data_IF_983688051880
#
_entry.id   IF_983688051880
#
_cell.length_a   1.000
_cell.length_b   1.000
_cell.length_c   1.000
_cell.angle_alpha   90.00
_cell.angle_beta   90.00
_cell.angle_gamma   90.00
#
_symmetry.space_group_name_H-M   'P 1'
#
loop_
_entity.id
_entity.type
_entity.pdbx_description
1 polymer ?
#
# COMPACT_ATOMS: atom_id res chain seq x y z
N UNK A 1 -17.33 -16.44 3.55
CA UNK A 1 -18.42 -15.99 3.75
C UNK A 1 -19.88 -17.23 4.38
N UNK A 2 -20.04 -17.23 5.52
CA UNK A 2 -21.01 -18.01 5.94
C UNK A 2 -22.20 -17.53 7.18
N UNK A 3 -23.40 -17.59 6.35
CA UNK A 3 -24.53 -17.59 6.90
C UNK A 3 -25.28 -18.94 7.74
N UNK A 4 -27.01 -18.26 8.24
CA UNK A 4 -27.62 -19.32 9.20
C UNK A 4 -27.28 -20.65 7.99
N UNK A 5 -27.73 -20.57 6.56
CA UNK A 5 -28.17 -21.23 5.95
C UNK A 5 -26.72 -22.24 5.51
N UNK A 6 -25.69 -22.24 5.36
CA UNK A 6 -24.29 -22.55 5.45
C UNK A 6 -23.26 -21.08 4.64
N UNK A 7 -22.25 -21.89 4.49
CA UNK A 7 -21.48 -21.76 3.55
C UNK A 7 -22.01 -20.90 1.90
N UNK A 8 -21.75 -19.25 2.27
CA UNK A 8 -22.18 -18.93 0.32
C UNK A 8 -21.40 -18.12 -0.17
N UNK A 9 -20.05 -18.11 0.11
CA UNK A 9 -18.61 -17.97 -0.40
C UNK A 9 -17.75 -17.73 0.14
N UNK A 10 -16.00 -18.51 -0.28
CA UNK A 10 -15.19 -19.08 0.20
C UNK A 10 -14.73 -19.88 0.05
N UNK A 11 -13.57 -20.17 0.85
CA UNK A 11 -12.71 -21.49 -0.08
C UNK A 11 -11.46 -21.44 -0.13
N UNK A 12 -10.59 -22.33 -0.51
CA UNK A 12 -9.08 -22.33 -0.41
C UNK A 12 -8.27 -20.95 -1.29
N UNK A 13 -7.98 -20.34 -1.28
CA UNK A 13 -7.14 -19.60 -2.16
C UNK A 13 -8.43 -18.39 -2.66
N UNK A 14 -9.84 -18.24 -2.01
CA UNK A 14 -10.42 -17.04 -2.52
C UNK A 14 -10.09 -16.08 -1.09
N UNK A 15 -10.39 -14.86 -1.40
CA UNK A 15 -10.68 -13.82 -0.94
C UNK A 15 -12.21 -13.30 -0.91
N UNK A 16 -12.68 -12.97 0.36
CA UNK A 16 -14.59 -12.56 0.21
C UNK A 16 -14.16 -11.18 1.33
N UNK A 17 -14.92 -10.42 1.43
CA UNK A 17 -15.34 -8.91 1.83
C UNK A 17 -16.08 -8.10 2.18
N UNK A 18 -16.73 -7.33 3.31
CA UNK A 18 -17.57 -6.54 3.07
C UNK A 18 -18.81 -7.30 2.73
N UNK A 19 -19.00 -8.21 3.33
CA UNK A 19 -20.91 -8.16 3.33
C UNK A 19 -21.69 -7.33 3.78
N UNK A 20 -23.25 -7.06 2.92
CA UNK A 20 -23.98 -6.43 3.04
C UNK A 20 -25.27 -7.08 2.54
N UNK A 21 -26.44 -6.13 2.84
CA UNK A 21 -27.72 -6.74 2.35
C UNK A 21 -28.25 -5.63 1.77
N UNK A 22 -29.56 -6.44 0.61
CA UNK A 22 -30.56 -5.01 0.18
C UNK A 22 -31.14 -4.35 1.80
N UNK A 23 -31.70 -3.15 1.42
CA UNK A 23 -32.38 -2.56 2.38
C UNK A 23 -33.70 -3.44 2.71
N UNK A 24 -34.26 -4.80 2.12
CA UNK A 24 -35.31 -5.49 2.43
C UNK A 24 -35.03 -6.70 2.95
N UNK A 25 -33.27 -6.97 3.19
CA UNK A 25 -32.51 -7.81 3.39
C UNK A 25 -32.74 -9.55 2.89
N UNK A 26 -33.22 -9.22 1.41
CA UNK A 26 -33.72 -10.23 0.18
C UNK A 26 -32.21 -10.57 -0.16
N UNK A 27 -31.64 -10.40 -0.71
CA UNK A 27 -30.67 -10.10 -1.68
C UNK A 27 -29.10 -10.07 -0.45
N UNK A 28 -28.34 -10.37 -0.44
CA UNK A 28 -27.06 -10.41 0.00
C UNK A 28 -26.07 -9.92 -0.78
N UNK A 29 -24.90 -9.40 -0.95
CA UNK A 29 -24.01 -8.83 -1.46
C UNK A 29 -22.28 -8.68 -0.84
N UNK A 30 -21.35 -8.71 -1.67
CA UNK A 30 -19.75 -9.14 -1.17
C UNK A 30 -19.02 -8.77 -2.14
N UNK A 31 -17.75 -8.74 -1.68
CA UNK A 31 -16.60 -8.89 -2.57
C UNK A 31 -15.76 -10.28 -2.30
N UNK A 32 -15.74 -10.50 -3.96
CA UNK A 32 -15.28 -11.75 -4.14
C UNK A 32 -14.44 -12.00 -5.47
N UNK A 33 -13.01 -12.85 -5.11
CA UNK A 33 -12.22 -13.05 -6.50
C UNK A 33 -12.18 -13.73 -7.03
N UNK A 34 -12.92 -14.67 -6.83
CA UNK A 34 -13.45 -15.73 -7.84
C UNK A 34 -13.22 -15.69 -9.57
N UNK A 35 -13.07 -14.35 -9.87
CA UNK A 35 -12.73 -14.23 -11.42
C UNK A 35 -11.24 -13.49 -11.42
N UNK A 36 -10.53 -13.46 -10.67
CA UNK A 36 -8.97 -13.40 -10.65
C UNK A 36 -9.08 -11.75 -9.95
N UNK A 37 -10.29 -11.09 -9.73
CA UNK A 37 -10.25 -9.49 -9.37
C UNK A 37 -11.36 -9.69 -8.52
N UNK A 38 -11.10 -8.95 -7.46
CA UNK A 38 -12.21 -8.56 -6.25
C UNK A 38 -13.49 -7.77 -6.53
N UNK A 39 -14.43 -8.74 -7.05
CA UNK A 39 -15.48 -7.76 -7.60
C UNK A 39 -16.80 -8.08 -6.97
N UNK A 40 -17.37 -6.94 -6.97
CA UNK A 40 -18.89 -6.84 -6.17
C UNK A 40 -19.70 -8.27 -7.01
N UNK A 41 -20.24 -9.29 -5.78
CA UNK A 41 -21.00 -10.47 -6.43
C UNK A 41 -21.82 -9.71 -5.52
N UNK A 42 -23.46 -10.85 -5.84
CA UNK A 42 -24.53 -11.01 -5.19
C UNK A 42 -25.47 -12.23 -5.06
N UNK A 43 -25.79 -13.09 -4.34
CA UNK A 43 -26.89 -14.13 -4.31
C UNK A 43 -27.82 -14.43 -5.35
N UNK A 44 -27.77 -13.38 -5.61
CA UNK A 44 -28.95 -14.09 -6.89
C UNK A 44 -28.10 -14.26 -8.17
N UNK A 45 -26.34 -14.43 -7.70
CA UNK A 45 -25.88 -15.22 -9.20
C UNK A 45 -24.78 -14.29 -9.89
N UNK A 46 -25.48 -12.78 -9.90
CA UNK A 46 -25.12 -11.70 -10.81
C UNK A 46 -23.78 -11.40 -10.05
N UNK A 47 -22.49 -10.97 -11.15
CA UNK A 47 -21.27 -9.93 -10.85
C UNK A 47 -21.26 -9.19 -11.43
N UNK A 48 -20.42 -7.73 -10.90
CA UNK A 48 -19.70 -6.75 -11.62
C UNK A 48 -18.20 -7.11 -12.15
N UNK A 49 -18.97 -7.77 -13.41
CA UNK A 49 -17.22 -8.67 -13.67
C UNK A 49 -15.88 -7.56 -14.70
N UNK A 50 -15.43 -7.15 -13.70
CA UNK A 50 -14.26 -6.05 -14.51
C UNK A 50 -12.86 -6.69 -14.44
N UNK A 51 -11.85 -6.65 -15.21
CA UNK A 51 -10.28 -6.55 -14.59
C UNK A 51 -9.75 -5.74 -13.98
N UNK A 52 -10.50 -4.99 -13.01
CA UNK A 52 -10.34 -4.00 -12.18
C UNK A 52 -10.89 -4.68 -10.54
N UNK A 53 -10.32 -3.91 -9.31
CA UNK A 53 -10.48 -4.87 -7.83
C UNK A 53 -11.67 -3.13 -7.53
N UNK A 54 -12.69 -3.90 -6.90
CA UNK A 54 -13.41 -3.23 -6.69
C UNK A 54 -13.41 -2.78 -4.75
N UNK A 55 -12.26 -2.93 -4.16
CA UNK A 55 -11.22 -3.01 -3.03
C UNK A 55 -10.43 -3.50 -2.25
N UNK A 56 -10.05 -2.82 -1.67
CA UNK A 56 -8.48 -3.13 -1.31
C UNK A 56 -7.95 -4.15 -0.16
N UNK A 57 -7.30 -4.78 0.16
CA UNK A 57 -6.73 -5.36 1.42
C UNK A 57 -7.39 -4.57 2.87
N UNK A 58 -8.05 -5.90 3.23
CA UNK A 58 -8.88 -5.89 4.16
C UNK A 58 -7.78 -5.63 6.24
N UNK A 59 -7.27 -4.66 6.05
CA UNK A 59 -6.11 -3.90 6.99
C UNK A 59 -6.86 -3.39 7.54
N UNK A 60 -8.40 -2.48 7.31
CA UNK A 60 -8.77 -1.41 7.93
C UNK A 60 -10.13 -2.11 8.63
N UNK A 61 -10.74 -1.68 9.44
CA UNK A 61 -12.13 -1.28 10.25
C UNK A 61 -13.11 -1.32 9.15
N UNK A 62 -14.30 -2.02 9.47
CA UNK A 62 -15.89 -1.71 8.40
C UNK A 62 -15.60 -0.80 7.09
N UNK A 63 -14.84 -1.47 6.38
CA UNK A 63 -14.51 -1.18 5.43
C UNK A 63 -15.84 -1.13 4.51
N UNK A 64 -15.95 0.03 3.70
CA UNK A 64 -17.27 -0.09 2.80
C UNK A 64 -16.63 0.73 1.07
N UNK A 65 -16.58 0.06 0.39
CA UNK A 65 -16.15 0.35 -0.71
C UNK A 65 -16.63 0.07 -1.79
N UNK A 66 -18.37 -0.30 -1.45
CA UNK A 66 -19.56 -0.48 -2.43
C UNK A 66 -21.00 -0.34 -1.54
N UNK A 67 -21.65 -0.07 -1.91
CA UNK A 67 -22.96 -0.33 -1.48
C UNK A 67 -24.32 -0.60 -2.41
N UNK A 68 -25.35 -0.99 -1.68
CA UNK A 68 -26.96 -1.05 -2.46
C UNK A 68 -27.65 0.64 -2.35
N UNK A 69 -27.69 0.81 -3.78
CA UNK A 69 -29.39 1.80 -3.31
C UNK A 69 -30.42 1.71 -2.78
N UNK A 70 -31.10 2.68 -2.11
CA UNK A 70 -31.71 2.51 -1.37
C UNK A 70 -33.01 1.86 -1.82
N UNK A 71 -33.36 1.56 -3.02
CA UNK A 71 -34.24 0.50 -3.60
C UNK A 71 -33.92 -0.88 -3.83
N UNK A 72 -32.39 -0.80 -3.46
CA UNK A 72 -32.06 -1.99 -4.07
C UNK A 72 -32.05 -2.40 -5.54
N UNK A 73 -31.94 -1.47 -6.52
CA UNK A 73 -32.05 -1.77 -7.72
C UNK A 73 -30.80 -1.71 -8.15
N UNK A 74 -29.84 -0.66 -7.73
CA UNK A 74 -28.43 -0.68 -8.16
C UNK A 74 -26.97 -0.72 -6.85
N UNK A 75 -26.21 -0.79 -7.80
CA UNK A 75 -24.79 -0.64 -6.76
C UNK A 75 -24.31 0.52 -7.16
N UNK A 76 -23.20 1.14 -6.17
CA UNK A 76 -22.38 2.12 -5.75
C UNK A 76 -21.07 1.53 -5.67
N UNK A 77 -19.72 1.51 -6.54
CA UNK A 77 -18.69 0.81 -6.03
C UNK A 77 -17.37 1.40 -6.58
N UNK A 78 -16.58 1.59 -5.73
CA UNK A 78 -14.88 1.82 -6.57
C UNK A 78 -14.56 0.93 -7.03
N UNK A 79 -14.14 1.54 -7.57
CA UNK A 79 -12.38 0.77 -9.05
C UNK A 79 -11.61 1.38 -9.19
N UNK A 80 -10.41 0.40 -8.66
CA UNK A 80 -8.72 0.68 -8.68
C UNK A 80 -8.31 0.54 -10.06
N UNK A 81 -8.16 1.29 -10.51
CA UNK A 81 -7.16 1.57 -11.76
C UNK A 81 -5.93 1.89 -11.48
N UNK A 82 -5.10 0.75 -11.52
CA UNK A 82 -3.74 0.90 -11.32
C UNK A 82 -3.18 2.33 -9.83
N UNK A 83 -4.25 1.90 -8.72
CA UNK A 83 -4.32 2.86 -7.84
C UNK A 83 -4.89 4.22 -7.89
N UNK A 84 -5.48 4.47 -9.05
CA UNK A 84 -6.23 5.57 -8.89
C UNK A 84 -7.23 5.16 -9.00
N UNK A 85 -8.57 6.14 -8.10
CA UNK A 85 -9.72 5.57 -7.63
C UNK A 85 -10.96 5.73 -9.10
N UNK A 86 -11.96 5.22 -9.15
CA UNK A 86 -12.99 6.09 -9.62
C UNK A 86 -14.26 5.51 -8.99
N UNK A 87 -15.78 6.51 -9.24
CA UNK A 87 -16.57 5.93 -8.23
C UNK A 87 -17.16 5.48 -9.19
N UNK A 88 -18.24 4.58 -9.30
CA UNK A 88 -19.16 3.72 -10.39
C UNK A 88 -20.36 3.39 -9.96
N UNK A 89 -21.67 3.20 -10.74
CA UNK A 89 -22.59 2.80 -10.67
C UNK A 89 -23.05 1.58 -11.77
N UNK A 90 -23.89 0.57 -11.46
CA UNK A 90 -24.25 -0.41 -12.21
C UNK A 90 -25.38 -0.92 -11.23
N UNK A 91 -26.70 -0.94 -12.57
CA UNK A 91 -27.65 -1.94 -12.29
C UNK A 91 -27.37 -3.36 -12.75
N UNK A 92 -27.36 -3.93 -11.67
CA UNK A 92 -27.00 -5.59 -12.09
C UNK A 92 -27.43 -6.42 -13.13
N UNK A 93 -28.79 -5.83 -13.28
CA UNK A 93 -29.86 -6.53 -14.53
C UNK A 93 -29.43 -5.99 -15.92
N UNK A 94 -28.51 -4.67 -16.13
CA UNK A 94 -28.24 -4.38 -17.34
C UNK A 94 -26.40 -4.71 -17.71
N UNK A 95 -25.53 -4.88 -16.82
CA UNK A 95 -24.21 -4.73 -16.70
C UNK A 95 -23.65 -3.70 -17.18
N UNK A 96 -24.52 -2.74 -17.83
CA UNK A 96 -24.06 -1.22 -17.85
C UNK A 96 -23.21 -0.56 -16.40
N UNK A 97 -21.54 -0.21 -16.66
CA UNK A 97 -21.29 0.34 -15.65
C UNK A 97 -21.38 2.04 -15.90
N UNK A 98 -21.75 2.93 -15.28
CA UNK A 98 -21.16 4.05 -15.08
C UNK A 98 -20.03 5.14 -14.54
N UNK A 99 -19.13 5.55 -14.81
CA UNK A 99 -18.02 6.26 -13.97
C UNK A 99 -18.83 7.30 -13.61
N UNK A 100 -18.63 7.91 -12.41
CA UNK A 100 -19.63 8.97 -11.62
C UNK A 100 -18.30 10.26 -11.16
N UNK A 101 -17.24 9.64 -10.77
CA UNK A 101 -16.66 10.69 -10.30
C UNK A 101 -15.18 10.21 -10.23
N UNK A 102 -13.71 11.10 -10.52
CA UNK A 102 -12.43 10.28 -10.31
C UNK A 102 -11.81 10.93 -9.02
N UNK A 103 -11.35 10.00 -8.43
CA UNK A 103 -10.85 9.79 -7.39
C UNK A 103 -10.94 8.84 -6.24
N UNK A 104 -9.97 8.76 -5.20
CA UNK A 104 -10.37 7.13 -4.37
C UNK A 104 -11.60 8.23 -3.57
N UNK A 105 -12.56 6.56 -3.62
CA UNK A 105 -13.56 7.10 -2.86
C UNK A 105 -13.22 6.09 -1.63
N UNK A 106 -14.34 6.07 -0.60
CA UNK A 106 -14.20 5.01 0.82
C UNK A 106 -15.65 5.33 1.40
N UNK A 107 -16.13 4.08 2.47
CA UNK A 107 -17.18 4.70 3.61
C UNK A 107 -18.50 4.98 2.70
N UNK A 108 -18.68 4.10 1.41
CA UNK A 108 -20.21 4.51 0.24
C UNK A 108 -21.14 4.59 2.14
N UNK A 109 -22.41 5.53 1.43
CA UNK A 109 -23.63 5.33 2.13
C UNK A 109 -24.47 5.69 1.44
N UNK A 110 -25.68 5.10 0.87
CA UNK A 110 -26.50 5.93 -0.29
C UNK A 110 -27.89 5.35 0.49
N UNK A 111 -28.87 6.82 0.66
CA UNK A 111 -29.72 7.05 1.39
C UNK A 111 -30.70 8.04 0.52
N UNK A 112 -32.01 7.74 -0.12
CA UNK A 112 -32.60 8.66 -1.27
C UNK A 112 -31.84 9.03 -2.22
N UNK A 113 -31.98 9.81 -2.42
CA UNK A 113 -31.08 10.69 -3.10
C UNK A 113 -29.58 11.08 -3.28
N UNK A 114 -29.21 10.97 -2.19
CA UNK A 114 -28.24 10.42 -1.69
C UNK A 114 -26.76 9.89 -1.53
N UNK A 115 -25.60 9.78 -1.86
CA UNK A 115 -25.07 8.95 -1.59
C UNK A 115 -23.65 10.11 -1.42
N UNK A 116 -23.04 9.69 0.10
CA UNK A 116 -21.65 9.86 0.94
C UNK A 116 -20.65 9.01 0.72
N UNK A 117 -19.71 9.93 0.16
CA UNK A 117 -18.51 9.37 0.54
C UNK A 117 -17.15 9.86 1.44
N UNK A 118 -16.45 9.34 1.53
CA UNK A 118 -15.15 9.61 2.06
C UNK A 118 -14.56 9.86 0.46
N UNK A 119 -13.68 11.29 0.17
CA UNK A 119 -12.89 11.44 -1.15
C UNK A 119 -11.30 11.70 -0.99
N UNK A 120 -10.69 11.33 -1.43
CA UNK A 120 -9.11 11.89 -1.51
C UNK A 120 -8.53 11.76 -3.02
N UNK A 121 -7.48 12.36 -3.07
CA UNK A 121 -6.94 12.14 -4.39
C UNK A 121 -5.64 12.95 -4.30
N UNK A 122 -4.52 12.59 -5.04
CA UNK A 122 -3.49 13.11 -5.28
C UNK A 122 -3.13 14.59 -4.93
N UNK A 123 -3.85 15.37 -5.28
CA UNK A 123 -4.63 16.38 -5.70
C UNK A 123 -5.42 17.56 -4.83
N UNK A 124 -5.99 16.05 -4.05
CA UNK A 124 -7.31 16.31 -3.36
C UNK A 124 -7.40 16.09 -1.78
N UNK A 125 -7.33 17.11 -0.67
CA UNK A 125 -7.24 16.34 0.78
C UNK A 125 -8.28 15.97 0.84
N UNK A 126 -8.16 15.24 1.93
CA UNK A 126 -9.24 13.45 2.36
C UNK A 126 -10.37 14.62 2.64
N UNK A 127 -11.82 14.37 2.06
CA UNK A 127 -13.03 15.17 2.09
C UNK A 127 -14.24 14.26 2.39
N UNK A 128 -15.19 14.70 3.19
CA UNK A 128 -16.36 13.65 3.07
C UNK A 128 -17.61 14.72 2.24
N UNK A 129 -17.81 13.75 1.53
CA UNK A 129 -18.41 14.23 0.38
C UNK A 129 -19.68 13.67 -0.03
N UNK A 130 -20.36 14.13 -0.66
CA UNK A 130 -22.05 13.90 -0.84
C UNK A 130 -22.53 14.42 -2.60
N UNK A 131 -23.18 13.09 -2.84
CA UNK A 131 -23.49 13.33 -4.47
C UNK A 131 -24.78 13.35 -4.51
N UNK A 132 -25.73 14.03 -5.34
CA UNK A 132 -26.77 14.09 -5.30
C UNK A 132 -26.92 13.10 -6.93
N UNK A 133 -27.82 12.17 -6.62
CA UNK A 133 -27.78 10.98 -7.60
C UNK A 133 -28.49 11.37 -8.77
N UNK A 134 -29.14 11.58 -8.84
CA UNK A 134 -30.20 12.37 -9.58
C UNK A 134 -29.60 13.21 -11.09
N UNK A 135 -28.24 14.10 -10.52
CA UNK A 135 -27.83 14.86 -11.25
C UNK A 135 -26.15 14.48 -11.32
N UNK A 136 -25.77 13.79 -10.39
CA UNK A 136 -24.45 13.39 -10.00
C UNK A 136 -23.48 14.48 -9.25
N UNK A 137 -24.51 15.99 -8.89
CA UNK A 137 -23.54 17.41 -8.88
C UNK A 137 -22.82 16.93 -7.00
N UNK A 138 -21.88 17.03 -6.82
CA UNK A 138 -21.08 17.17 -5.29
C UNK A 138 -21.06 18.23 -4.84
N UNK A 139 -21.29 17.88 -3.78
CA UNK A 139 -21.11 18.76 -2.02
C UNK A 139 -20.15 18.28 -1.46
N UNK A 140 -19.08 19.29 -1.40
CA UNK A 140 -18.48 18.91 0.22
C UNK A 140 -18.56 19.40 1.23
N UNK A 141 -18.63 18.62 2.04
CA UNK A 141 -19.18 18.70 3.74
C UNK A 141 -18.45 19.05 4.74
N UNK A 142 -16.98 18.56 4.49
CA UNK A 142 -15.60 18.80 5.62
C UNK A 142 -14.42 18.12 4.61
N UNK A 143 -13.49 19.14 5.16
CA UNK A 143 -12.21 18.61 4.80
C UNK A 143 -11.64 18.60 6.35
N UNK A 144 -10.77 16.78 5.61
CA UNK A 144 -9.99 16.91 7.31
C UNK A 144 -8.97 16.95 7.46
N UNK A 145 -7.77 17.88 6.55
CA UNK A 145 -7.04 18.63 7.39
C UNK A 145 -7.01 19.69 7.50
N UNK A 146 -6.39 20.31 8.54
CA UNK A 146 -7.40 22.13 9.25
C UNK A 146 -6.00 22.79 7.97
N UNK A 147 -5.08 22.39 7.94
CA UNK A 147 -4.93 23.57 6.77
C UNK A 147 -5.26 23.86 5.90
N UNK A 148 -5.09 25.10 5.13
CA UNK A 148 -5.81 25.36 3.57
C UNK A 148 -4.63 24.78 2.64
N UNK A 149 -4.96 23.69 1.82
CA UNK A 149 -4.20 23.11 0.72
C UNK A 149 -4.36 23.31 -0.74
N UNK A 150 -5.21 24.09 -0.63
CA UNK A 150 -6.16 24.41 -2.36
C UNK A 150 -5.08 24.94 -3.51
N UNK A 151 -4.10 25.68 -3.01
CA UNK A 151 -3.01 26.33 -3.65
C UNK A 151 -1.60 25.96 -3.57
N UNK A 152 -1.55 24.25 -2.59
CA UNK A 152 -0.39 24.08 -2.48
C UNK A 152 0.30 23.19 -3.46
N UNK A 153 1.22 23.57 -4.11
CA UNK A 153 2.13 23.51 -5.12
C UNK A 153 2.48 21.73 -5.19
N UNK A 154 2.61 21.35 -3.98
CA UNK A 154 3.18 20.01 -3.85
C UNK A 154 2.24 18.81 -3.59
N UNK A 155 0.88 19.07 -4.08
CA UNK A 155 -0.12 18.75 -4.23
C UNK A 155 -0.19 17.80 -6.04
N UNK A 156 0.30 17.06 -5.91
CA UNK A 156 0.54 16.44 -7.77
C UNK A 156 -0.33 15.36 -8.06
N UNK A 157 -0.55 15.16 -9.04
CA UNK A 157 -0.97 13.90 -9.85
C UNK A 157 0.20 12.76 -10.35
N UNK A 158 0.32 12.17 -9.71
CA UNK A 158 1.66 10.81 -9.98
C UNK A 158 1.05 10.52 -11.76
N UNK A 159 2.48 10.55 -12.44
CA UNK A 159 2.36 9.81 -13.56
C UNK A 159 2.68 8.03 -13.33
N UNK A 160 1.67 7.31 -14.19
CA UNK A 160 1.69 5.87 -14.12
C UNK A 160 3.04 5.48 -14.94
N UNK A 161 3.92 4.21 -14.54
CA UNK A 161 4.64 4.08 -14.97
C UNK A 161 4.41 1.97 -14.73
N UNK A 162 5.11 1.83 -16.09
CA UNK A 162 4.82 0.46 -16.68
C UNK A 162 5.69 -0.03 -17.21
N UNK A 163 6.60 -1.02 -16.11
CA UNK A 163 7.71 -1.67 -16.64
C UNK A 163 7.47 -2.89 -16.85
N UNK A 164 8.07 -3.69 -18.31
CA UNK A 164 7.88 -5.27 -18.07
C UNK A 164 9.48 -5.73 -17.56
N UNK A 165 8.92 -6.69 -16.61
CA UNK A 165 10.13 -7.37 -15.73
C UNK A 165 10.88 -8.64 -16.96
N UNK A 166 11.74 -9.00 -16.25
CA UNK A 166 12.83 -9.99 -17.19
C UNK A 166 11.99 -11.66 -17.61
N UNK A 167 11.03 -11.99 -16.81
CA UNK A 167 10.32 -12.55 -16.95
C UNK A 167 8.71 -12.68 -17.62
N UNK A 168 8.58 -10.87 -17.99
CA UNK A 168 7.56 -10.67 -19.21
C UNK A 168 6.50 -10.34 -18.14
N UNK A 169 6.55 -10.18 -16.59
CA UNK A 169 5.32 -9.66 -15.87
C UNK A 169 5.05 -8.55 -16.05
N UNK A 170 4.62 -7.27 -16.27
CA UNK A 170 4.21 -5.88 -16.26
C UNK A 170 4.18 -5.35 -14.37
N UNK A 171 5.49 -5.11 -14.19
CA UNK A 171 5.62 -4.35 -12.96
C UNK A 171 4.75 -2.51 -12.97
N UNK A 172 4.38 -2.19 -11.87
CA UNK A 172 3.73 -0.90 -11.82
C UNK A 172 3.29 0.06 -10.94
N UNK A 173 3.77 1.33 -10.97
CA UNK A 173 4.70 2.31 -10.11
C UNK A 173 3.66 4.04 -10.34
N UNK A 174 3.43 4.58 -9.50
CA UNK A 174 3.35 6.00 -10.04
C UNK A 174 4.88 6.83 -9.58
N UNK A 175 4.80 7.40 -10.32
CA UNK A 175 6.10 8.59 -10.16
C UNK A 175 5.36 9.80 -9.83
N UNK A 176 5.65 10.77 -8.63
CA UNK A 176 5.21 11.93 -8.53
C UNK A 176 6.47 13.07 -8.34
N UNK A 177 6.03 13.74 -9.26
CA UNK A 177 7.20 14.46 -9.78
C UNK A 177 7.29 15.95 -9.01
N UNK A 178 8.49 16.39 -8.22
CA UNK A 178 8.14 17.47 -7.38
C UNK A 178 8.58 18.63 -8.76
N UNK A 179 7.53 19.61 -8.12
CA UNK A 179 7.12 20.80 -8.41
C UNK A 179 8.18 22.04 -8.73
N UNK A 180 9.45 21.74 -8.18
CA UNK A 180 10.68 22.44 -7.46
C UNK A 180 11.75 21.15 -7.85
N UNK A 181 11.96 20.40 -8.42
CA UNK A 181 13.17 18.81 -8.35
C UNK A 181 14.08 19.33 -8.18
N UNK A 182 14.91 18.84 -7.10
CA UNK A 182 16.02 18.93 -6.51
C UNK A 182 17.17 18.05 -7.50
N UNK A 183 16.26 16.94 -8.01
CA UNK A 183 17.77 15.30 -9.17
C UNK A 183 17.46 14.40 -8.05
N UNK A 184 16.66 14.33 -6.51
CA UNK A 184 17.12 13.39 -5.90
C UNK A 184 15.52 12.50 -6.24
N UNK A 185 15.13 11.32 -5.84
CA UNK A 185 14.47 10.28 -6.11
C UNK A 185 14.04 9.61 -4.74
N UNK A 186 12.82 9.56 -3.90
CA UNK A 186 12.79 8.27 -3.15
C UNK A 186 11.87 7.76 -3.36
N UNK A 187 12.02 6.44 -3.56
CA UNK A 187 11.37 4.81 -3.66
C UNK A 187 11.09 4.64 -2.34
N UNK A 188 9.36 4.79 -2.67
CA UNK A 188 8.90 4.49 -0.95
C UNK A 188 8.13 2.81 -1.50
N UNK A 189 8.39 2.30 -0.88
CA UNK A 189 7.63 0.81 -0.91
C UNK A 189 6.96 0.61 0.33
N UNK A 190 5.36 -0.17 -0.06
CA UNK A 190 4.54 -0.51 1.09
C UNK A 190 5.04 -1.46 2.08
N UNK A 191 3.80 -1.31 3.42
CA UNK A 191 4.30 -2.63 4.51
C UNK A 191 3.15 -4.07 3.62
N UNK A 192 2.69 -4.52 4.10
CA UNK A 192 2.05 -5.29 4.82
C UNK A 192 2.39 -7.12 4.33
N UNK A 193 3.26 -7.84 3.45
CA UNK A 193 3.69 -6.78 2.01
C UNK A 193 2.34 -7.04 0.79
N UNK A 194 1.52 -7.66 1.23
CA UNK A 194 0.18 -7.38 0.24
C UNK A 194 -1.15 -5.87 0.43
N UNK A 195 -0.51 -5.39 -0.11
CA UNK A 195 -1.14 -3.62 0.22
C UNK A 195 -1.22 -3.22 -0.87
N UNK A 196 -1.61 -1.72 -1.00
CA UNK A 196 -1.11 -0.78 -2.05
C UNK A 196 -1.30 0.57 -1.56
N UNK A 197 -0.23 0.98 -2.12
CA UNK A 197 -0.69 2.71 -1.78
C UNK A 197 -0.88 3.83 -2.95
N UNK A 198 -2.68 3.58 -2.85
CA UNK A 198 -3.39 4.20 -3.75
C UNK A 198 -3.24 6.00 -3.78
N UNK A 199 -3.32 6.37 -4.48
CA UNK A 199 -3.20 7.44 -5.71
C UNK A 199 -4.56 8.71 -4.41
N UNK A 200 -3.91 8.69 -3.49
CA UNK A 200 -4.76 9.65 -1.88
C UNK A 200 -3.82 10.91 -1.69
N UNK A 201 -4.10 11.55 -0.59
CA UNK A 201 -3.72 12.38 -0.39
C UNK A 201 -3.08 11.73 0.97
N UNK A 202 -1.42 12.79 0.53
CA UNK A 202 -0.70 12.09 1.70
C UNK A 202 0.18 13.32 2.03
N UNK A 203 0.64 13.69 3.16
CA UNK A 203 1.05 14.87 3.91
C UNK A 203 2.43 14.69 3.93
N UNK A 204 2.91 13.33 4.09
CA UNK A 204 4.30 12.97 3.80
C UNK A 204 4.74 13.21 2.76
N UNK A 205 4.33 12.97 1.26
CA UNK A 205 4.34 13.01 -0.14
C UNK A 205 4.38 14.51 -0.33
N UNK A 206 3.91 15.37 0.04
CA UNK A 206 3.53 16.56 -0.44
C UNK A 206 4.47 17.41 0.85
N UNK A 207 5.49 16.43 1.85
CA UNK A 207 6.37 17.79 2.56
C UNK A 207 7.61 17.30 1.79
N UNK A 208 8.07 16.16 1.21
CA UNK A 208 9.35 15.47 0.66
C UNK A 208 8.98 16.22 -0.82
N UNK A 209 7.80 16.20 -1.21
CA UNK A 209 7.65 16.99 -2.88
C UNK A 209 7.78 18.56 -2.94
N UNK A 210 7.42 19.47 -1.69
CA UNK A 210 7.75 20.57 -1.46
C UNK A 210 9.37 20.84 -1.38
N UNK A 211 9.78 20.04 -0.59
CA UNK A 211 11.74 20.16 -0.61
C UNK A 211 12.24 19.95 -1.90
N UNK A 212 11.65 19.21 -3.11
CA UNK A 212 12.46 19.09 -4.33
C UNK A 212 12.99 17.52 -4.58
N UNK A 213 12.37 17.19 -4.04
CA UNK A 213 12.64 15.41 -4.08
C UNK A 213 11.12 14.67 -4.34
N UNK A 214 11.33 14.39 -5.80
CA UNK A 214 10.27 13.13 -6.57
C UNK A 214 10.15 11.98 -5.74
N UNK A 215 9.14 11.11 -6.19
CA UNK A 215 8.53 10.08 -5.12
C UNK A 215 8.09 9.07 -5.80
N UNK A 216 8.41 7.95 -6.41
CA UNK A 216 8.07 6.85 -6.77
C UNK A 216 7.46 5.66 -6.03
N UNK A 217 6.57 5.54 -6.24
CA UNK A 217 5.72 4.27 -5.35
C UNK A 217 5.47 3.22 -6.11
N UNK A 218 6.44 1.91 -6.29
CA UNK A 218 6.26 1.22 -6.72
C UNK A 218 5.17 -0.23 -6.35
N UNK A 219 4.15 -0.92 -6.89
CA UNK A 219 3.53 -1.82 -6.51
C UNK A 219 4.62 -3.31 -7.45
N UNK A 220 5.09 -3.72 -6.32
CA UNK A 220 5.74 -5.04 -6.78
C UNK A 220 4.77 -6.37 -6.51
N UNK A 221 5.40 -7.50 -7.55
CA UNK A 221 4.40 -8.68 -7.08
C UNK A 221 4.12 -8.58 -5.28
N UNK A 222 3.02 -9.04 -5.14
CA UNK A 222 2.32 -9.14 -4.15
C UNK A 222 1.37 -8.01 -3.80
N UNK A 223 1.96 -6.88 -4.42
CA UNK A 223 0.54 -5.60 -4.03
C UNK A 223 -0.70 -5.92 -4.72
N UNK A 224 -1.56 -5.32 -3.78
CA UNK A 224 -3.47 -5.29 -4.46
C UNK A 224 -3.64 -4.79 -5.45
N UNK A 225 -4.49 -4.30 -6.05
CA UNK A 225 -5.05 -3.56 -6.97
C UNK A 225 -4.59 -4.11 -8.70
N UNK A 226 -4.14 -5.61 -8.98
CA UNK A 226 -3.97 -6.04 -10.19
C UNK A 226 -3.89 -7.50 -10.32
N UNK A 227 -5.18 -7.61 -9.87
CA UNK A 227 -5.87 -8.72 -9.62
C UNK A 227 -4.80 -10.34 -8.23
N UNK A 228 -5.57 -11.16 -8.43
CA UNK A 228 -5.38 -12.26 -7.49
C UNK A 228 -3.69 -12.65 -7.80
N UNK A 229 -3.72 -13.09 -9.38
CA UNK A 229 -2.43 -13.94 -9.94
C UNK A 229 -1.20 -12.87 -9.32
N UNK A 230 -1.67 -11.51 -9.58
CA UNK A 230 -0.21 -10.74 -9.46
C UNK A 230 0.06 -10.64 -7.38
N UNK A 231 -1.23 -10.64 -6.73
CA UNK A 231 -1.28 -10.72 -5.26
C UNK A 231 -0.33 -12.15 -4.99
N UNK A 232 -0.57 -13.30 -5.52
CA UNK A 232 -0.52 -14.42 -5.12
C UNK A 232 1.27 -14.96 -5.55
N UNK A 233 1.50 -14.37 -6.33
CA UNK A 233 2.72 -14.75 -7.00
C UNK A 233 3.91 -14.38 -5.83
N UNK A 234 3.73 -13.44 -4.99
CA UNK A 234 4.22 -13.18 -3.98
C UNK A 234 4.52 -14.41 -2.99
N UNK A 235 3.78 -15.91 -2.72
CA UNK A 235 3.37 -16.97 -2.23
C UNK A 235 5.05 -17.95 -2.83
N UNK A 236 5.68 -18.20 -1.42
CA UNK A 236 6.68 -18.38 -1.78
C UNK A 236 7.96 -17.42 -1.68
N UNK A 237 7.69 -16.34 -2.09
CA UNK A 237 8.89 -15.35 -2.81
C UNK A 237 9.02 -14.34 -2.13
N UNK A 238 7.99 -14.07 -0.90
CA UNK A 238 8.78 -13.07 -0.02
C UNK A 238 10.34 -12.86 0.24
N UNK A 239 11.01 -11.45 0.41
CA UNK A 239 12.18 -11.13 0.43
C UNK A 239 12.85 -11.34 -0.64
N UNK A 240 12.37 -11.72 -1.87
CA UNK A 240 12.96 -11.97 -2.99
C UNK A 240 12.58 -11.13 -3.92
N UNK A 241 11.11 -11.93 -4.86
CA UNK A 241 10.53 -11.34 -5.40
C UNK A 241 10.27 -9.66 -5.83
N UNK A 242 9.64 -9.40 -4.71
CA UNK A 242 9.67 -7.98 -3.82
C UNK A 242 10.80 -6.73 -4.07
N UNK A 243 11.77 -7.67 -3.33
CA UNK A 243 12.64 -6.48 -3.90
C UNK A 243 13.60 -6.47 -5.03
N UNK A 244 13.72 -7.81 -5.94
CA UNK A 244 13.50 -7.87 -7.22
C UNK A 244 12.99 -6.84 -8.34
N UNK A 245 11.64 -6.81 -8.06
CA UNK A 245 10.48 -6.03 -8.53
C UNK A 245 10.87 -4.30 -8.33
N UNK A 246 10.66 -3.98 -7.31
CA UNK A 246 11.24 -2.51 -7.11
C UNK A 246 13.15 -2.46 -7.46
N UNK A 247 13.82 -3.06 -7.65
CA UNK A 247 15.45 -2.72 -7.83
C UNK A 247 14.51 -2.80 -9.73
N UNK A 248 14.11 -3.56 -10.16
CA UNK A 248 13.70 -3.50 -11.58
C UNK A 248 12.94 -2.25 -11.99
N UNK A 249 11.76 -1.62 -11.29
CA UNK A 249 11.41 -0.47 -11.26
C UNK A 249 12.10 0.98 -11.40
N UNK A 250 13.10 0.62 -10.44
CA UNK A 250 13.86 2.02 -9.80
C UNK A 250 14.64 2.08 -10.80
N UNK A 251 16.00 1.04 -11.70
CA UNK A 251 16.24 0.90 -12.41
C UNK A 251 15.81 1.64 -13.68
N UNK A 252 14.64 0.83 -14.48
CA UNK A 252 14.24 1.45 -15.30
C UNK A 252 13.51 2.92 -15.59
N UNK A 253 13.19 3.81 -13.97
CA UNK A 253 13.16 5.36 -14.11
C UNK A 253 14.16 5.74 -13.90
N UNK A 254 14.78 5.39 -13.24
CA UNK A 254 16.84 6.17 -13.01
C UNK A 254 17.05 6.45 -14.61
N UNK A 255 17.52 5.15 -15.72
CA UNK A 255 17.69 5.42 -16.93
C UNK A 255 16.92 6.18 -17.59
N UNK A 256 15.74 5.84 -17.69
CA UNK A 256 14.67 6.99 -18.36
C UNK A 256 14.44 8.21 -17.84
N UNK A 257 14.46 8.60 -16.70
CA UNK A 257 14.37 10.05 -16.64
C UNK A 257 15.38 11.02 -15.50
N UNK A 258 16.65 10.37 -15.92
CA UNK A 258 17.68 10.64 -15.45
C UNK A 258 17.92 10.69 -13.84
N UNK A 259 17.43 10.07 -13.28
CA UNK A 259 18.21 9.95 -11.57
C UNK A 259 19.09 9.10 -11.81
N UNK A 260 20.35 9.97 -10.66
CA UNK A 260 21.33 9.47 -10.60
C UNK A 260 21.00 8.41 -9.16
N UNK A 261 21.77 7.40 -9.20
CA UNK A 261 21.84 6.00 -7.99
C UNK A 261 22.11 6.95 -6.75
N UNK A 262 23.47 7.66 -6.65
CA UNK A 262 23.95 8.27 -5.41
C UNK A 262 22.72 9.28 -4.79
N UNK A 263 21.88 9.57 -5.82
CA UNK A 263 20.44 10.84 -5.20
C UNK A 263 19.29 10.00 -5.02
N UNK A 264 18.84 8.51 -4.82
CA UNK A 264 18.20 7.74 -4.73
C UNK A 264 18.63 7.29 -3.25
N UNK A 265 17.46 7.62 -2.49
CA UNK A 265 16.96 6.59 -1.55
C UNK A 265 16.10 5.90 -1.73
N UNK A 266 15.66 4.76 -0.72
CA UNK A 266 14.54 3.79 -0.37
C UNK A 266 13.90 3.82 0.42
N UNK A 267 12.84 4.23 0.74
CA UNK A 267 11.74 3.98 1.78
C UNK A 267 11.14 3.04 2.52
N UNK A 268 11.10 2.25 2.87
CA UNK A 268 10.22 1.32 3.70
C UNK A 268 9.90 0.61 5.45
N UNK A 269 8.34 0.40 5.55
CA UNK A 269 8.19 0.17 6.78
C UNK A 269 7.51 -1.01 6.86
N UNK A 270 8.18 -1.61 7.72
CA UNK A 270 7.43 -2.75 8.13
C UNK A 270 7.78 -4.09 7.42
N UNK A 271 6.93 -4.76 6.32
CA UNK A 271 7.59 -5.92 5.52
C UNK A 271 8.30 -5.19 4.59
N UNK A 272 8.12 -3.31 4.02
CA UNK A 272 8.10 -2.49 3.02
C UNK A 272 9.98 -2.34 3.22
N UNK A 273 10.24 -2.24 4.90
CA UNK A 273 11.63 -1.98 5.23
C UNK A 273 12.70 -3.35 4.83
N UNK A 274 11.65 -4.45 5.16
CA UNK A 274 12.21 -5.64 4.53
C UNK A 274 12.98 -5.20 3.05
N UNK A 275 12.00 -5.52 2.21
CA UNK A 275 12.10 -4.81 0.93
C UNK A 275 13.33 -4.18 0.35
N UNK A 276 13.08 -3.20 1.12
CA UNK A 276 14.21 -2.14 1.43
C UNK A 276 15.38 -2.02 1.70
N UNK A 277 16.05 -3.10 2.60
CA UNK A 277 16.74 -3.54 3.22
C UNK A 277 17.91 -4.69 2.19
N UNK A 278 16.53 -5.46 1.75
CA UNK A 278 17.05 -6.84 0.39
C UNK A 278 17.50 -5.76 -0.61
N UNK A 279 16.81 -4.79 -1.08
CA UNK A 279 17.22 -3.88 -2.53
C UNK A 279 18.64 -3.75 -2.34
N UNK A 280 18.73 -2.89 -1.37
CA UNK A 280 20.16 -2.13 -0.98
C UNK A 280 21.51 -3.45 -0.75
N UNK A 281 20.68 -4.69 -0.55
CA UNK A 281 22.42 -5.83 -0.35
C UNK A 281 22.36 -6.24 -1.46
N UNK A 282 21.22 -6.57 -2.82
CA UNK A 282 21.10 -6.89 -4.04
C UNK A 282 21.45 -6.37 -5.01
N UNK A 283 21.29 -4.66 -4.81
CA UNK A 283 21.80 -3.93 -5.62
C UNK A 283 22.53 -2.59 -5.19
N UNK A 284 22.85 -2.53 -4.89
CA UNK A 284 23.61 -1.47 -4.38
C UNK A 284 23.93 0.27 -4.81
N UNK A 285 24.09 -0.98 -6.13
CA UNK A 285 24.80 0.40 -7.03
C UNK A 285 23.63 1.15 -7.55
N UNK A 286 22.34 1.19 -6.93
CA UNK A 286 20.81 2.16 -7.37
C UNK A 286 20.79 2.64 -6.38
N UNK A 287 21.14 2.79 -5.33
CA UNK A 287 21.12 3.34 -3.77
C UNK A 287 22.19 4.63 -3.62
N UNK A 288 21.66 5.42 -2.95
CA UNK A 288 22.85 6.61 -2.07
C UNK A 288 22.06 6.14 -0.44
N UNK A 289 21.50 6.22 -0.58
CA UNK A 289 20.61 5.91 0.72
C UNK A 289 19.41 4.83 1.31
N UNK A 290 19.43 4.14 2.49
CA UNK A 290 18.06 3.74 2.91
C UNK A 290 17.30 4.52 4.34
N UNK A 291 15.72 4.35 4.21
CA UNK A 291 15.35 4.74 5.60
C UNK A 291 14.23 3.61 5.61
N UNK A 292 14.55 3.22 6.90
CA UNK A 292 13.30 2.14 7.16
C UNK A 292 13.05 2.04 8.61
N UNK A 293 11.72 2.17 9.07
CA UNK A 293 10.90 1.91 10.39
C UNK A 293 10.34 0.72 10.43
N UNK A 294 10.45 0.19 11.64
CA UNK A 294 10.77 -0.96 12.15
C UNK A 294 10.35 -1.64 10.98
N UNK A 295 11.37 -2.36 10.38
CA UNK A 295 11.63 -3.43 9.30
C UNK A 295 11.59 -5.29 10.08
N UNK A 296 11.42 -5.62 9.03
CA UNK A 296 11.31 -6.87 9.14
C UNK A 296 12.89 -7.58 8.24
N UNK A 297 13.43 -7.75 9.49
CA UNK A 297 14.87 -8.24 9.35
C UNK A 297 15.15 -9.31 9.70
N UNK A 298 14.63 -10.64 10.29
CA UNK A 298 14.39 -11.45 10.32
C UNK A 298 13.42 -12.12 10.27
N UNK A 299 13.20 -12.71 8.85
CA UNK A 299 11.86 -13.26 8.54
C UNK A 299 11.49 -14.44 9.48
N UNK A 300 12.67 -15.34 9.71
CA UNK A 300 12.35 -16.70 10.60
C UNK A 300 12.12 -16.42 12.49
N UNK A 301 12.62 -15.23 13.04
CA UNK A 301 12.68 -14.38 14.50
C UNK A 301 10.93 -13.92 14.27
N UNK A 302 10.48 -13.26 13.03
CA UNK A 302 8.62 -13.00 12.98
C UNK A 302 8.02 -13.85 13.45
N UNK A 303 8.13 -15.03 12.54
CA UNK A 303 7.23 -16.12 13.14
C UNK A 303 6.94 -16.52 14.57
N UNK A 304 8.03 -16.47 15.21
CA UNK A 304 7.82 -16.01 17.00
C UNK A 304 7.77 -15.70 17.32
N UNK A 305 7.38 -14.03 17.23
CA UNK A 305 6.90 -12.71 18.06
C UNK A 305 5.77 -12.33 17.36
N UNK A 306 5.42 -12.55 16.46
CA UNK A 306 4.10 -11.61 15.67
C UNK A 306 3.19 -12.25 16.50
N UNK A 307 2.07 -11.10 16.62
CA UNK A 307 0.90 -11.33 17.02
C UNK A 307 -0.58 -12.04 16.48
N UNK A 308 -0.99 -12.70 17.17
CA UNK A 308 -2.26 -13.61 16.85
C UNK A 308 -3.17 -13.99 15.48
N UNK A 309 -2.97 -12.71 15.28
CA UNK A 309 -3.85 -11.94 13.70
C UNK A 309 -2.94 -12.45 12.84
N UNK A 310 -1.43 -12.08 12.66
CA UNK A 310 -0.24 -12.68 11.68
C UNK A 310 0.26 -13.68 11.38
N UNK A 311 0.11 -14.58 12.85
CA UNK A 311 0.34 -15.89 13.11
C UNK A 311 0.91 -16.71 12.10
N UNK A 312 -0.32 -16.70 11.00
CA UNK A 312 -0.24 -17.64 10.11
C UNK A 312 -0.21 -16.99 8.66
N UNK A 313 -0.08 -15.67 8.49
CA UNK A 313 -0.03 -15.06 7.28
C UNK A 313 1.67 -14.76 6.66
N UNK A 314 2.50 -15.15 7.44
CA UNK A 314 3.76 -15.60 7.01
C UNK A 314 3.81 -17.03 6.66
N UNK A 315 3.37 -17.59 6.67
CA UNK A 315 2.88 -19.55 5.85
C UNK A 315 2.50 -19.44 4.80
N UNK A 316 1.13 -18.13 4.46
CA UNK A 316 1.01 -17.87 3.33
C UNK A 316 1.84 -17.24 2.10
N UNK A 317 3.19 -16.30 3.13
CA UNK A 317 3.82 -15.77 2.56
C UNK A 317 5.23 -16.56 2.04
N UNK A 318 5.48 -17.70 2.74
CA UNK A 318 6.85 -18.16 2.98
C UNK A 318 6.53 -20.03 2.65
N UNK A 319 5.65 -20.07 2.70
CA UNK A 319 4.93 -21.64 3.40
C UNK A 319 5.31 -21.89 4.48
N UNK A 320 5.15 -23.33 4.84
CA UNK A 320 5.92 -24.15 6.29
C UNK A 320 6.79 -23.80 6.72
N UNK A 321 6.94 -23.05 8.19
CA UNK A 321 8.08 -22.89 8.59
C UNK A 321 8.86 -24.34 8.80
N UNK A 322 8.48 -25.15 9.06
CA UNK A 322 9.75 -26.38 9.38
C UNK A 322 10.16 -26.41 8.23
N UNK A 323 10.15 -26.20 7.25
CA UNK A 323 10.47 -26.80 5.45
C UNK A 323 10.70 -25.56 5.24
N UNK A 324 11.17 -24.21 5.58
CA UNK A 324 11.14 -22.86 4.93
C UNK A 324 11.94 -22.18 5.52
N UNK A 325 12.80 -22.78 7.15
CA UNK A 325 13.56 -21.95 8.01
C UNK A 325 15.07 -21.53 6.92
N UNK A 326 15.34 -22.15 6.58
CA UNK A 326 16.76 -22.01 5.37
C UNK A 326 16.80 -20.97 4.87
N UNK A 327 15.13 -20.90 3.73
CA UNK A 327 14.53 -20.16 3.09
C UNK A 327 14.66 -18.78 3.49
N UNK A 328 13.89 -18.63 4.56
CA UNK A 328 13.84 -17.50 5.76
C UNK A 328 15.07 -16.80 6.01
N UNK A 329 15.66 -17.89 6.39
CA UNK A 329 17.41 -17.15 7.24
C UNK A 329 17.99 -16.43 5.82
N UNK A 330 18.14 -17.17 4.39
CA UNK A 330 18.85 -16.94 3.55
C UNK A 330 18.11 -15.02 2.83
N UNK A 331 16.84 -14.96 2.76
CA UNK A 331 16.45 -13.92 3.09
C UNK A 331 16.56 -12.54 3.46
N UNK A 332 17.01 -12.87 5.01
CA UNK A 332 16.26 -11.79 6.17
C UNK A 332 17.79 -11.14 6.19
N UNK A 333 17.57 -10.03 5.95
CA UNK A 333 18.94 -8.57 5.98
C UNK A 333 19.80 -8.85 7.00
N UNK A 334 19.65 -9.49 8.30
CA UNK A 334 20.13 -9.67 9.39
C UNK A 334 21.75 -10.35 8.99
N UNK A 335 21.26 -12.02 8.17
CA UNK A 335 22.14 -12.84 8.69
C UNK A 335 22.91 -12.45 6.93
N UNK A 336 22.91 -11.16 6.14
CA UNK A 336 23.81 -10.84 5.25
C UNK A 336 24.07 -9.63 4.87
N UNK A 337 23.65 -8.85 6.44
CA UNK A 337 24.36 -7.81 7.09
C UNK A 337 25.75 -7.13 6.34
N UNK A 338 26.67 -7.82 6.18
CA UNK A 338 27.80 -7.78 6.40
C UNK A 338 28.10 -7.03 4.92
N UNK A 339 27.29 -7.71 3.57
CA UNK A 339 27.55 -6.92 2.59
C UNK A 339 26.76 -5.61 2.23
N UNK A 340 26.24 -5.41 3.39
CA UNK A 340 25.60 -3.88 3.61
C UNK A 340 26.62 -2.89 3.24
N UNK A 341 27.01 -2.05 2.13
CA UNK A 341 27.76 -1.34 1.33
C UNK A 341 26.93 0.60 1.75
N UNK A 342 25.36 0.43 1.95
CA UNK A 342 25.26 1.36 1.58
C UNK A 342 24.19 2.25 3.18
N UNK A 343 24.20 3.34 3.33
CA UNK A 343 23.96 3.59 4.69
C UNK A 343 22.60 3.77 5.17
N UNK A 344 22.17 3.12 6.11
CA UNK A 344 20.78 3.08 6.38
C UNK A 344 20.43 3.65 7.76
N UNK A 345 19.37 4.46 7.65
CA UNK A 345 18.64 5.11 8.74
C UNK A 345 17.58 4.74 9.30
N UNK A 346 17.60 4.00 10.52
CA UNK A 346 16.77 2.83 10.97
C UNK A 346 15.92 3.55 12.25
N UNK A 347 14.67 3.29 12.03
CA UNK A 347 13.80 3.53 13.24
C UNK A 347 12.91 2.72 14.04
N UNK A 348 12.52 2.32 15.14
CA UNK A 348 11.74 1.64 15.44
C UNK A 348 10.71 2.01 16.93
N UNK A 349 9.86 1.97 17.42
CA UNK A 349 9.47 1.92 18.37
C UNK A 349 9.31 0.65 19.73
N UNK A 350 9.93 1.15 20.77
CA UNK A 350 10.39 0.06 21.78
C UNK A 350 8.77 -0.98 22.18
N UNK A 351 7.66 -0.43 22.10
CA UNK A 351 6.32 -0.72 22.84
C UNK A 351 5.92 -1.67 20.87
N UNK A 352 6.63 -1.95 19.75
CA UNK A 352 6.37 -2.26 19.09
C UNK A 352 5.48 -3.75 18.78
N UNK A 353 4.15 -3.95 18.62
CA UNK A 353 3.80 -5.23 19.26
C UNK A 353 3.63 -6.07 17.83
N UNK A 354 4.05 -5.84 16.74
CA UNK A 354 3.86 -6.68 15.25
C UNK A 354 5.62 -7.39 15.03
N UNK A 355 6.18 -6.36 15.13
CA UNK A 355 7.79 -6.36 15.01
C UNK A 355 8.35 -6.14 15.82
N UNK A 356 8.89 -7.09 16.39
CA UNK A 356 9.99 -7.01 17.91
C UNK A 356 11.22 -6.11 17.51
N UNK A 357 11.22 -4.96 18.08
CA UNK A 357 12.51 -3.96 18.45
C UNK A 357 13.60 -4.26 18.45
N UNK A 358 13.78 -5.55 19.03
CA UNK A 358 15.25 -6.46 18.92
C UNK A 358 15.67 -7.01 17.29
N UNK A 359 14.58 -6.72 16.22
CA UNK A 359 14.82 -6.76 15.09
C UNK A 359 15.38 -5.85 14.49
N UNK A 360 15.66 -4.59 14.67
CA UNK A 360 16.27 -3.45 15.02
C UNK A 360 17.70 -2.78 15.34
N UNK A 361 17.78 -3.18 16.69
CA UNK A 361 18.44 -3.43 17.85
C UNK A 361 19.55 -4.65 17.41
N UNK A 362 19.29 -5.29 16.30
CA UNK A 362 20.33 -6.42 16.45
C UNK A 362 20.94 -5.79 14.64
N UNK A 363 21.02 -5.54 14.03
CA UNK A 363 20.70 -4.78 12.84
C UNK A 363 21.87 -3.77 13.38
N UNK A 364 21.27 -2.72 14.47
CA UNK A 364 21.96 -1.66 14.21
C UNK A 364 23.93 -2.14 14.91
N UNK A 365 23.52 -2.95 15.76
CA UNK A 365 24.62 -3.78 16.53
C UNK A 365 25.51 -4.60 15.23
N UNK A 366 25.18 -5.14 14.39
CA UNK A 366 25.87 -5.85 13.21
C UNK A 366 26.20 -5.32 12.52
N UNK A 367 26.15 -3.76 11.59
CA UNK A 367 26.63 -2.64 11.01
C UNK A 367 26.83 -1.39 11.78
N UNK A 368 27.14 -1.03 12.43
CA UNK A 368 27.16 0.04 13.49
C UNK A 368 27.82 1.55 12.60
N UNK A 369 29.02 1.09 11.57
CA UNK A 369 29.20 2.23 10.76
C UNK A 369 28.23 2.40 9.24
N UNK A 370 27.48 2.02 9.01
CA UNK A 370 26.40 2.20 8.60
C UNK A 370 24.89 2.39 8.93
N UNK A 371 24.23 1.66 9.89
CA UNK A 371 23.07 2.09 10.26
C UNK A 371 22.99 2.99 11.10
N UNK A 372 22.66 4.22 11.11
CA UNK A 372 21.90 5.25 12.00
C UNK A 372 21.24 4.71 12.90
N UNK A 373 20.79 3.69 14.33
CA UNK A 373 19.74 3.73 14.89
C UNK A 373 19.35 4.76 15.52
N UNK A 374 17.39 4.66 15.58
CA UNK A 374 16.76 5.57 16.44
C UNK A 374 15.42 5.37 16.92
N UNK A 375 15.70 4.89 18.35
CA UNK A 375 14.46 4.22 19.14
C UNK A 375 13.54 4.97 19.87
N UNK A 376 11.89 4.97 19.71
CA UNK A 376 11.28 5.87 20.01
C UNK A 376 10.48 5.20 21.20
N UNK A 377 10.68 5.49 22.83
CA UNK A 377 10.16 4.98 23.81
C UNK A 377 8.61 5.40 23.47
N UNK A 378 7.91 4.03 23.61
CA UNK A 378 6.51 4.11 24.07
C UNK A 378 5.49 3.79 22.70
N UNK A 379 6.66 4.57 21.44
CA UNK A 379 5.66 3.77 20.49
C UNK A 379 5.74 2.80 19.71
N UNK A 380 4.54 2.64 18.59
CA UNK A 380 4.24 1.00 18.56
C UNK A 380 4.52 0.91 16.93
N UNK A 381 3.73 -0.29 16.36
CA UNK A 381 4.12 -0.31 15.04
C UNK A 381 3.48 0.73 14.40
N UNK A 382 4.33 1.88 13.74
CA UNK A 382 3.79 2.80 13.56
C UNK A 382 4.02 3.98 14.43
N UNK A 383 4.51 4.90 13.94
CA UNK A 383 4.58 6.09 15.28
C UNK A 383 3.23 7.11 15.32
N UNK A 384 2.96 7.64 16.18
CA UNK A 384 1.57 8.35 16.87
C UNK A 384 1.70 9.29 17.47
N UNK A 385 2.88 10.17 17.59
CA UNK A 385 2.79 10.98 18.69
C UNK A 385 3.55 12.27 17.67
N UNK A 386 2.91 13.88 17.75
CA UNK A 386 3.22 14.76 17.23
C UNK A 386 4.92 15.07 17.10
N UNK A 387 5.73 14.34 18.28
CA UNK A 387 6.92 14.90 18.53
C UNK A 387 7.64 14.09 17.93
N UNK A 388 7.28 12.80 17.83
CA UNK A 388 8.38 11.43 17.53
C UNK A 388 7.98 11.60 15.59
N UNK A 389 6.95 12.14 15.91
CA UNK A 389 6.78 12.31 13.73
C UNK A 389 7.42 13.33 13.17
N UNK A 390 8.15 14.41 14.11
CA UNK A 390 8.19 15.39 13.39
C UNK A 390 10.29 15.22 13.73
N UNK A 391 10.17 14.43 14.87
CA UNK A 391 11.97 13.91 15.12
C UNK A 391 12.32 13.12 14.03
N UNK A 392 11.25 12.56 13.69
CA UNK A 392 11.84 11.26 12.34
C UNK A 392 11.52 11.93 11.10
N UNK A 393 10.84 12.87 10.69
CA UNK A 393 11.02 13.90 9.77
C UNK A 393 12.24 14.61 9.59
N UNK A 394 12.80 15.21 10.50
CA UNK A 394 13.81 16.43 11.01
C UNK A 394 15.37 14.82 10.78
N UNK A 395 15.42 14.25 11.29
CA UNK A 395 16.39 13.49 11.42
C UNK A 395 16.68 12.90 9.81
N UNK A 396 15.56 11.89 9.17
CA UNK A 396 15.43 11.64 7.70
C UNK A 396 15.38 12.66 6.73
N UNK A 397 15.50 13.92 6.85
CA UNK A 397 15.82 15.48 6.39
C UNK A 397 17.60 15.97 6.09
N UNK A 398 17.97 15.80 7.45
CA UNK A 398 19.55 16.12 7.92
C UNK A 398 20.35 15.05 7.30
N UNK A 399 20.14 13.70 7.54
CA UNK A 399 20.10 12.39 6.93
C UNK A 399 20.18 11.85 5.36
N UNK A 400 19.08 12.63 4.58
CA UNK A 400 19.26 12.59 3.02
C UNK A 400 19.93 13.76 2.69
N UNK A 401 20.10 14.62 3.12
CA UNK A 401 20.93 15.97 2.90
C UNK A 401 22.60 15.26 2.91
N UNK A 402 22.35 14.16 3.98
CA UNK A 402 24.24 13.86 3.97
C UNK A 402 24.76 13.07 2.92
N UNK A 403 23.54 12.48 2.50
CA UNK A 403 24.25 10.93 1.44
C UNK A 403 23.67 11.34 -0.04
N UNK A 404 22.69 12.51 0.25
CA UNK A 404 21.69 12.45 -1.78
C UNK A 404 22.55 13.65 -2.15
N UNK A 405 23.67 14.34 -1.41
CA UNK A 405 24.22 15.40 -1.55
C UNK A 405 24.95 15.27 -3.34
#
# INVERSE_FOLDING_TARGET
LVTERGVVSGGDGRRVQQPDTTPDGRRLGWLDDASGWLNVTTSDGRRVDESFEHGGPPWGERLRSWCWSPDGSRLAFVRNEDGFGRLCTVDPSSATIDERAKAIHGQLTWRGSRLAAVRTGGRTPTQIVVYDTDDWTRRTIAVGPSFDWSDHSALVEPELVVVESDDGVLLHARLYRSPRPNGALLCWIHGGPTDQWTVSFNVRFAYWLDRGYSILVPDHRGSTGHGRAYTQSLHGEWGRLDARDVSTILDAVQRRDGFAARRTAVFGSSAGGLTALVAALEHPELLGAVVAAYPVSDIAALDDTTHRFEAHYNRTLMGDPDTTRAKSTDRSPIHRIAALSVPVLLFHGDADPVVSVEQSRRLAVAAPDLVEYVEYPGEGHGFRTWTTRVDEHGRTEEFLIRHLS
#
